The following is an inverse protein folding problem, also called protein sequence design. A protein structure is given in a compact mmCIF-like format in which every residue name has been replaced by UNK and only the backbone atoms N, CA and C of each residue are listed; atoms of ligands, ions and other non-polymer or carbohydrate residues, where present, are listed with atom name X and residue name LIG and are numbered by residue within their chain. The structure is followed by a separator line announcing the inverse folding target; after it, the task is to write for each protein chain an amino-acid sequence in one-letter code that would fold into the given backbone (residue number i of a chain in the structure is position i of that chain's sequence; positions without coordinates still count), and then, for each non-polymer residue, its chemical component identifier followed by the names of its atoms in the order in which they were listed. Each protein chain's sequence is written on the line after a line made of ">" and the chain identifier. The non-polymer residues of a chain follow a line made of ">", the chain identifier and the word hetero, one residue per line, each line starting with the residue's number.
data_IF_600580745535
#
_entry.id   IF_600580745535
#
_cell.length_a   1.000
_cell.length_b   1.000
_cell.length_c   1.000
_cell.angle_alpha   90.00
_cell.angle_beta   90.00
_cell.angle_gamma   90.00
#
_symmetry.space_group_name_H-M   'P 1'
#
loop_
_entity.id
_entity.type
_entity.pdbx_description
1 polymer ?
#
# COMPACT_ATOMS: atom_id res chain seq x y z
N UNK A 1 7.29 -12.62 -12.14
CA UNK A 1 6.25 -13.27 -11.98
C UNK A 1 5.08 -12.99 -13.18
N UNK A 2 5.18 -11.72 -13.53
CA UNK A 2 4.76 -10.87 -15.23
C UNK A 2 5.46 -11.06 -16.32
N UNK A 3 6.74 -11.19 -16.35
CA UNK A 3 7.55 -11.00 -17.63
C UNK A 3 7.42 -11.81 -19.20
N UNK A 4 7.04 -12.96 -19.20
CA UNK A 4 6.43 -13.88 -19.87
C UNK A 4 5.37 -13.58 -20.74
N UNK A 5 4.42 -12.72 -19.69
CA UNK A 5 3.01 -11.84 -20.39
C UNK A 5 3.40 -10.41 -20.95
N UNK A 6 3.89 -9.75 -20.24
CA UNK A 6 4.11 -8.17 -20.49
C UNK A 6 5.37 -8.28 -21.84
N UNK A 7 6.34 -9.31 -22.32
CA UNK A 7 6.71 -9.60 -23.42
C UNK A 7 5.92 -9.99 -24.66
N UNK A 8 4.58 -10.32 -24.24
CA UNK A 8 3.91 -11.26 -25.26
C UNK A 8 2.33 -10.38 -25.21
N UNK A 9 2.15 -9.65 -24.55
CA UNK A 9 1.09 -8.36 -24.78
C UNK A 9 1.30 -6.63 -24.80
N UNK A 10 1.73 -6.48 -26.27
CA UNK A 10 1.66 -4.49 -26.32
C UNK A 10 0.03 -3.88 -25.98
N UNK A 11 -0.56 -4.00 -24.84
CA UNK A 11 -1.59 -3.72 -24.92
C UNK A 11 -1.63 -3.10 -22.63
N UNK A 12 -1.78 -1.84 -23.21
CA UNK A 12 -1.27 -1.08 -21.95
C UNK A 12 -2.39 -1.32 -20.74
N UNK A 13 -3.78 -1.89 -21.52
CA UNK A 13 -5.10 -1.66 -21.07
C UNK A 13 -5.44 -3.21 -20.27
N UNK A 14 -4.84 -3.96 -20.98
CA UNK A 14 -4.72 -5.33 -20.41
C UNK A 14 -3.53 -5.96 -18.94
N UNK A 15 -2.16 -5.14 -19.40
CA UNK A 15 -1.50 -4.71 -18.42
C UNK A 15 -1.93 -4.09 -17.20
N UNK A 16 -2.29 -3.04 -17.35
CA UNK A 16 -2.89 -1.99 -15.90
C UNK A 16 -4.21 -3.41 -15.70
N UNK A 17 -4.99 -3.92 -16.20
CA UNK A 17 -5.69 -4.82 -15.44
C UNK A 17 -5.14 -6.10 -14.63
N UNK A 18 -4.18 -6.76 -15.39
CA UNK A 18 -3.52 -7.40 -14.55
C UNK A 18 -2.96 -7.32 -13.29
N UNK A 19 -2.38 -5.95 -13.44
CA UNK A 19 -1.66 -5.11 -12.12
C UNK A 19 -2.97 -5.08 -10.74
N UNK A 20 -3.84 -4.63 -11.49
CA UNK A 20 -5.32 -4.34 -10.32
C UNK A 20 -5.81 -5.90 -10.41
N UNK A 21 -5.57 -6.73 -11.07
CA UNK A 21 -6.70 -8.12 -10.43
C UNK A 21 -5.23 -8.62 -9.50
N UNK A 22 -3.90 -8.73 -9.77
CA UNK A 22 -2.95 -9.33 -8.88
C UNK A 22 -3.07 -8.69 -7.24
N UNK A 23 -2.79 -6.93 -7.59
CA UNK A 23 -2.53 -6.26 -5.94
C UNK A 23 -4.17 -6.51 -5.28
N UNK A 24 -5.18 -6.84 -5.94
CA UNK A 24 -6.54 -6.49 -5.33
C UNK A 24 -6.48 -7.81 -4.70
N UNK A 25 -6.10 -8.93 -5.69
CA UNK A 25 -6.48 -10.51 -4.60
C UNK A 25 -5.18 -10.66 -3.26
N UNK A 26 -4.14 -9.81 -4.06
CA UNK A 26 -3.37 -9.95 -2.68
C UNK A 26 -4.44 -9.19 -1.43
N UNK A 27 -4.44 -7.90 -1.70
CA UNK A 27 -5.14 -7.39 -0.61
C UNK A 27 -6.21 -7.77 0.26
N UNK A 28 -7.23 -8.98 -0.66
CA UNK A 28 -8.22 -9.61 -0.89
C UNK A 28 -7.57 -10.57 -0.01
N UNK A 29 -6.25 -11.47 -0.30
CA UNK A 29 -6.48 -12.54 0.47
C UNK A 29 -6.25 -12.36 2.03
N UNK A 30 -5.22 -11.32 2.09
CA UNK A 30 -4.99 -10.23 3.18
C UNK A 30 -6.06 -10.25 4.55
N UNK A 31 -7.20 -9.42 3.61
CA UNK A 31 -8.30 -8.91 4.25
C UNK A 31 -9.16 -10.32 4.79
N UNK A 32 -9.67 -11.77 4.19
CA UNK A 32 -10.40 -12.64 3.65
C UNK A 32 -10.02 -13.29 4.46
N UNK A 33 -8.48 -13.56 5.36
CA UNK A 33 -7.79 -14.39 5.97
C UNK A 33 -7.61 -14.13 7.34
N UNK A 34 -7.09 -12.24 7.34
CA UNK A 34 -7.49 -11.64 8.57
C UNK A 34 -6.06 -11.75 9.40
N UNK A 35 -4.80 -11.91 8.33
CA UNK A 35 -3.52 -12.05 8.45
C UNK A 35 -3.59 -10.90 9.47
N UNK A 36 -2.41 -11.18 10.51
CA UNK A 36 -2.01 -10.15 11.74
C UNK A 36 -0.96 -9.74 11.26
N UNK A 37 -0.43 -8.57 11.06
CA UNK A 37 0.75 -8.22 11.14
C UNK A 37 1.35 -7.67 12.39
N UNK A 38 3.12 -7.92 12.45
CA UNK A 38 3.58 -7.34 13.23
C UNK A 38 4.09 -6.12 13.18
N UNK A 39 4.87 -5.38 13.87
CA UNK A 39 5.61 -3.99 13.19
C UNK A 39 6.73 -4.07 11.85
N UNK A 40 7.04 -5.04 12.07
CA UNK A 40 8.34 -5.87 11.06
C UNK A 40 7.34 -6.55 9.79
N UNK A 41 6.50 -6.97 9.99
CA UNK A 41 5.65 -7.63 9.27
C UNK A 41 4.63 -6.60 8.49
N UNK A 42 4.29 -5.70 9.00
CA UNK A 42 3.48 -4.19 8.20
C UNK A 42 4.71 -3.64 7.57
N UNK A 43 5.86 -3.16 8.02
CA UNK A 43 6.72 -3.05 7.29
C UNK A 43 7.80 -3.54 6.03
N UNK A 44 7.75 -4.84 6.12
CA UNK A 44 7.88 -5.73 5.13
C UNK A 44 7.02 -5.90 3.46
N UNK A 45 5.56 -5.86 4.59
CA UNK A 45 4.50 -5.95 3.69
C UNK A 45 4.49 -4.56 2.14
N UNK A 46 4.37 -3.61 3.16
CA UNK A 46 4.95 -1.98 2.54
C UNK A 46 6.03 -2.05 1.47
N UNK A 47 7.18 -2.98 1.78
CA UNK A 47 8.60 -3.00 1.04
C UNK A 47 8.13 -3.82 0.07
N UNK A 48 7.54 -4.74 0.03
CA UNK A 48 6.93 -6.17 -1.15
C UNK A 48 6.05 -5.02 -2.44
N UNK A 49 5.00 -4.26 -1.40
CA UNK A 49 4.22 -3.56 -2.09
C UNK A 49 4.90 -2.29 -2.72
N UNK A 50 6.05 -1.54 -2.54
CA UNK A 50 6.51 -0.59 -2.89
C UNK A 50 7.50 -1.29 -4.39
N UNK A 51 8.12 -2.36 -4.31
CA UNK A 51 9.04 -3.45 -5.08
C UNK A 51 8.41 -3.74 -6.07
N UNK A 52 6.23 -3.93 -6.28
CA UNK A 52 5.99 -3.92 -7.40
C UNK A 52 6.30 -2.66 -7.99
N UNK A 53 6.09 -1.83 -8.14
CA UNK A 53 6.10 -0.63 -8.29
C UNK A 53 7.67 -0.30 -9.03
N UNK A 54 8.81 -0.66 -8.20
CA UNK A 54 10.08 -0.42 -8.79
C UNK A 54 10.46 -1.65 -9.42
N UNK A 55 9.47 -2.85 -9.64
CA UNK A 55 9.42 -3.66 -10.68
C UNK A 55 8.89 -3.05 -11.89
N UNK A 56 7.90 -2.29 -11.94
CA UNK A 56 7.10 -1.88 -13.18
C UNK A 56 8.38 -0.61 -13.59
N UNK A 57 9.22 0.27 -12.79
CA UNK A 57 10.06 0.90 -13.29
C UNK A 57 11.06 0.00 -14.22
N UNK A 58 11.72 -0.85 -13.73
CA UNK A 58 13.25 -1.54 -14.11
C UNK A 58 12.72 -2.40 -15.29
N UNK A 59 11.25 -2.99 -15.74
CA UNK A 59 11.20 -3.84 -16.42
C UNK A 59 11.42 -3.03 -17.53
N UNK A 60 12.17 -4.18 -18.86
CA UNK A 60 13.02 -3.66 -19.53
C UNK A 60 11.64 -3.80 -20.94
N UNK A 61 10.59 -4.96 -20.68
CA UNK A 61 9.47 -5.30 -21.51
C UNK A 61 8.08 -4.40 -21.45
N UNK A 62 8.21 -3.42 -20.35
CA UNK A 62 7.55 -1.91 -20.60
C UNK A 62 7.65 -0.93 -21.31
N UNK A 63 6.75 -0.33 -22.28
CA UNK A 63 6.79 1.29 -23.09
C UNK A 63 6.99 2.00 -22.23
N UNK A 64 7.94 3.32 -22.43
CA UNK A 64 7.75 4.22 -21.62
C UNK A 64 6.21 4.82 -21.42
N UNK A 65 5.48 4.50 -22.37
CA UNK A 65 3.84 5.28 -22.48
C UNK A 65 3.27 4.37 -21.38
N UNK A 66 3.70 3.00 -21.42
CA UNK A 66 2.76 2.09 -20.68
C UNK A 66 3.04 1.83 -18.86
N UNK A 67 4.42 2.55 -18.60
CA UNK A 67 4.97 2.67 -17.75
C UNK A 67 4.63 3.82 -16.54
N UNK A 68 4.04 4.67 -17.59
CA UNK A 68 3.24 5.88 -17.15
C UNK A 68 1.65 6.11 -16.73
N UNK A 69 1.48 4.73 -17.64
CA UNK A 69 -0.19 4.61 -17.48
C UNK A 69 -0.08 3.58 -15.94
N UNK A 70 0.72 2.48 -15.68
CA UNK A 70 1.16 1.80 -14.82
C UNK A 70 1.12 2.51 -13.43
N UNK A 71 1.99 3.09 -13.43
CA UNK A 71 2.43 3.99 -12.30
C UNK A 71 1.47 4.63 -11.65
N UNK A 72 0.57 5.05 -12.52
CA UNK A 72 -0.70 6.07 -11.92
C UNK A 72 -1.92 4.97 -12.00
N UNK A 73 -2.11 3.78 -11.73
CA UNK A 73 -2.82 2.80 -11.22
C UNK A 73 -2.92 3.12 -9.70
N UNK A 74 -4.03 3.35 -9.33
CA UNK A 74 -4.62 3.63 -7.88
C UNK A 74 -4.42 2.20 -7.07
N UNK A 75 -4.68 1.24 -7.55
CA UNK A 75 -4.59 -0.04 -6.86
C UNK A 75 -2.94 0.19 -6.18
N UNK A 76 -1.75 0.93 -6.56
CA UNK A 76 -0.55 0.31 -5.93
C UNK A 76 -0.67 1.63 -4.82
N UNK A 77 -1.49 2.82 -4.80
CA UNK A 77 -1.61 4.10 -4.15
C UNK A 77 -2.60 3.12 -2.60
N UNK A 78 -3.99 2.37 -3.16
CA UNK A 78 -4.02 1.57 -1.95
C UNK A 78 -3.11 0.40 -1.56
N UNK A 79 -2.37 -0.22 -1.89
CA UNK A 79 -1.68 -1.59 -1.42
C UNK A 79 -0.32 -0.49 -0.71
N UNK A 80 0.40 0.65 -0.86
CA UNK A 80 0.83 1.75 -0.05
C UNK A 80 0.12 2.38 0.89
N UNK A 81 -1.15 2.63 0.40
CA UNK A 81 -2.00 3.06 1.77
C UNK A 81 -2.46 2.09 2.97
N UNK A 82 -3.15 0.74 2.38
CA UNK A 82 -2.68 -0.36 3.29
C UNK A 82 -0.99 -0.57 4.25
N UNK A 83 -0.22 -0.61 3.61
CA UNK A 83 0.82 -0.77 3.86
C UNK A 83 1.16 0.08 4.88
N UNK A 84 1.11 1.33 5.23
CA UNK A 84 1.22 2.83 6.21
C UNK A 84 0.05 2.58 7.05
N UNK A 85 -1.15 2.29 6.76
CA UNK A 85 -2.18 1.81 8.00
C UNK A 85 -1.90 0.78 8.86
N UNK A 86 -1.35 -0.26 8.22
CA UNK A 86 -0.51 -1.57 8.85
C UNK A 86 0.79 -1.01 10.17
N UNK A 87 1.50 -0.16 9.52
CA UNK A 87 2.68 0.27 10.58
C UNK A 87 1.62 1.69 11.92
N UNK A 88 0.91 1.95 11.83
CA UNK A 88 0.15 2.69 12.73
C UNK A 88 -0.56 2.05 13.97
N UNK A 89 -0.65 2.52 15.06
CA UNK A 89 -0.93 1.59 16.15
C UNK A 89 -2.76 1.71 16.44
N UNK A 90 -3.08 0.30 16.64
CA UNK A 90 -4.50 0.39 16.49
C UNK A 90 -5.43 1.14 17.58
N UNK A 91 -6.15 1.79 17.01
CA UNK A 91 -6.75 3.13 18.16
C UNK A 91 -6.33 4.14 17.67
N UNK A 92 -5.05 4.59 17.23
CA UNK A 92 -4.35 5.68 16.38
C UNK A 92 -5.99 6.46 15.45
N UNK A 93 -5.99 7.66 15.32
CA UNK A 93 -7.18 8.35 14.85
C UNK A 93 -6.19 8.99 13.87
N UNK A 94 -6.60 8.58 12.76
CA UNK A 94 -6.65 9.15 11.10
C UNK A 94 -6.98 10.87 11.04
N UNK A 95 -5.57 11.86 11.18
CA UNK A 95 -6.06 13.27 11.35
C UNK A 95 -6.14 13.04 9.75
N UNK A 96 -7.36 13.73 9.61
CA UNK A 96 -7.95 14.02 7.75
C UNK A 96 -7.03 15.17 8.33
N UNK A 97 -6.12 15.55 6.98
CA UNK A 97 -5.78 16.81 6.79
C UNK A 97 -6.78 17.58 6.70
N UNK A 98 -6.58 18.66 7.70
CA UNK A 98 -7.40 19.42 7.34
C UNK A 98 -6.92 20.62 6.83
N UNK A 99 -7.71 21.27 5.50
CA UNK A 99 -7.18 22.24 4.80
C UNK A 99 -6.61 23.44 5.25
N UNK A 100 -5.67 23.42 5.98
CA UNK A 100 -4.99 24.81 6.16
C UNK A 100 -3.85 24.93 6.06
N UNK A 101 -3.14 25.43 4.83
CA UNK A 101 -2.55 26.04 4.06
C UNK A 101 -1.16 26.38 5.37
N UNK A 102 0.23 25.67 5.05
CA UNK A 102 1.20 26.27 5.39
C UNK A 102 2.20 26.30 3.60
N UNK A 103 2.16 27.51 3.31
CA UNK A 103 3.17 28.58 2.30
C UNK A 103 4.50 28.12 2.98
N UNK A 104 5.49 27.70 2.05
CA UNK A 104 7.00 27.20 1.71
C UNK A 104 7.65 26.48 1.21
N UNK A 105 7.86 26.04 0.24
CA UNK A 105 8.55 26.74 -1.01
C UNK A 105 8.24 26.28 -2.29
N UNK A 106 9.11 27.19 -2.91
CA UNK A 106 8.40 26.36 -4.73
C UNK A 106 9.75 25.30 -4.92
N UNK A 107 8.92 24.94 -6.22
CA UNK A 107 9.13 23.69 -7.22
C UNK A 107 8.34 21.93 -6.62
N UNK A 108 7.67 21.93 -7.06
CA UNK A 108 7.16 21.19 -7.89
C UNK A 108 6.10 21.12 -8.45
N UNK A 109 5.50 20.43 -9.54
CA UNK A 109 3.70 20.38 -9.85
C UNK A 109 3.62 19.47 -10.04
N UNK A 110 3.62 18.59 -8.51
CA UNK A 110 2.45 17.28 -8.58
C UNK A 110 1.51 17.72 -7.86
N UNK A 111 0.46 17.93 -8.45
CA UNK A 111 -0.69 18.08 -8.14
C UNK A 111 -1.61 17.38 -6.52
N UNK A 112 -1.46 18.44 -5.59
CA UNK A 112 -1.71 17.88 -4.27
C UNK A 112 -2.78 16.43 -3.83
N UNK A 113 -1.58 15.61 -3.87
CA UNK A 113 -1.82 14.31 -4.06
C UNK A 113 -2.30 13.67 -2.13
N UNK A 114 -3.60 12.78 -2.46
CA UNK A 114 -4.04 13.02 -1.08
C UNK A 114 -3.35 11.57 -0.45
N UNK A 115 -2.94 11.39 0.70
CA UNK A 115 -2.01 10.81 1.46
C UNK A 115 -2.55 9.42 0.72
N UNK A 116 -1.88 8.32 0.57
CA UNK A 116 -1.63 7.20 0.03
C UNK A 116 -3.25 6.11 1.18
N UNK A 117 -2.78 6.66 2.63
CA UNK A 117 -4.15 5.64 3.09
C UNK A 117 -5.52 5.99 2.90
N UNK A 118 -5.59 7.58 2.16
CA UNK A 118 -7.22 7.84 1.95
C UNK A 118 -7.60 6.91 0.44
N UNK A 119 -6.99 6.53 -0.36
CA UNK A 119 -7.62 5.46 -0.99
C UNK A 119 -7.73 4.22 -0.56
N UNK A 120 -7.68 3.70 0.50
CA UNK A 120 -8.17 2.56 1.20
C UNK A 120 -9.40 2.86 1.30
N UNK A 121 -10.09 1.90 1.30
CA UNK A 121 -11.70 2.27 1.87
C UNK A 121 -11.26 1.04 3.36
N UNK A 122 -12.27 1.08 4.23
CA UNK A 122 -12.99 0.34 5.42
C UNK A 122 -11.33 0.64 6.30
N UNK A 123 -10.58 1.79 6.46
CA UNK A 123 -9.51 1.83 7.19
C UNK A 123 -9.01 1.43 8.67
N UNK A 124 -10.75 1.68 9.04
CA UNK A 124 -10.77 1.06 10.61
C UNK A 124 -10.31 -0.49 10.08
N UNK A 125 -10.67 -1.49 9.48
CA UNK A 125 -10.36 -3.00 9.71
C UNK A 125 -9.29 -3.11 9.30
N UNK A 126 -8.55 -2.61 8.53
CA UNK A 126 -6.89 -2.74 8.01
C UNK A 126 -6.28 -2.42 9.62
N UNK A 127 -6.45 -0.99 10.16
CA UNK A 127 -5.97 -1.18 11.52
C UNK A 127 -6.36 -2.24 12.65
N UNK A 128 -7.34 -2.87 12.34
CA UNK A 128 -7.88 -3.89 13.03
C UNK A 128 -6.44 -4.96 12.83
N UNK A 129 -6.25 -5.46 11.38
CA UNK A 129 -5.27 -6.55 11.33
C UNK A 129 -3.99 -6.36 11.95
N UNK A 130 -3.44 -5.00 13.24
CA UNK A 130 -2.25 -4.86 13.28
C UNK A 130 -2.21 -5.76 14.31
N UNK A 131 -1.67 -6.66 14.71
CA UNK A 131 -1.24 -7.66 15.76
C UNK A 131 -0.83 -6.63 17.23
N UNK A 132 -1.69 -6.34 18.05
CA UNK A 132 -1.62 -5.78 19.52
C UNK A 132 -0.44 -6.30 20.12
N UNK A 133 0.53 -5.20 20.83
CA UNK A 133 1.90 -6.00 21.47
C UNK A 133 1.09 -6.59 22.69
N UNK A 134 1.22 -7.94 22.83
CA UNK A 134 1.29 -8.53 23.99
C UNK A 134 1.70 -7.75 25.56
N UNK A 135 0.63 -7.15 25.75
CA UNK A 135 0.97 -6.32 27.02
C UNK A 135 1.59 -7.81 28.20
N UNK A 136 2.69 -7.91 28.65
CA UNK A 136 3.48 -8.79 29.61
C UNK A 136 2.27 -8.49 30.42
N UNK A 137 1.71 -9.50 30.82
CA UNK A 137 1.05 -9.65 32.28
C UNK A 137 2.01 -10.19 33.39
N UNK A 138 3.13 -9.12 33.62
CA UNK A 138 3.86 -9.92 34.96
C UNK A 138 3.11 -9.52 36.18
N UNK A 139 2.23 -10.77 36.39
CA UNK A 139 1.63 -11.61 37.75
C UNK A 139 2.64 -11.03 38.48
N UNK A 140 2.99 -9.99 39.44
CA UNK A 140 3.95 -10.49 41.02
C UNK A 140 3.10 -11.68 41.37
N UNK A 141 4.32 -12.58 41.25
CA UNK A 141 3.88 -13.33 42.52
C UNK A 141 3.95 -12.78 43.62
N UNK A 142 3.09 -12.93 44.62
CA UNK A 142 2.88 -12.49 46.02
C UNK A 142 3.58 -13.93 46.38
N UNK A 143 4.86 -14.05 47.10
CA UNK A 143 4.97 -14.79 48.68
C UNK A 143 4.68 -13.53 50.12
#
# INVERSE_FOLDING_TARGET
>A
MLSPVLKSVDNDAICNMILTLISESWLDHIYNKKIKFSQWGAFQLLCDFAYVSMWIKDCPYITEHMRKKLLKNEVLRRCEGVGRLLLRCPGERLKMVDKKITKKTEEDNQHQQMPAEMYVPNQEQWLELRALKRKKKFKPFCC
#
